data_IF_009854665673
#
_entry.id   IF_009854665673
#
_cell.length_a   1.000
_cell.length_b   1.000
_cell.length_c   1.000
_cell.angle_alpha   90.00
_cell.angle_beta   90.00
_cell.angle_gamma   90.00
#
_symmetry.space_group_name_H-M   'P 1'
#
loop_
_entity.id
_entity.type
_entity.pdbx_description
1 polymer ?
#
# COMPACT_ATOMS: atom_id res chain seq x y z
N UNK A 1 46.05 46.61 8.41
CA UNK A 1 45.56 45.04 7.53
C UNK A 1 44.55 44.93 8.10
N UNK A 2 43.19 45.28 7.27
CA UNK A 2 41.81 44.91 7.53
C UNK A 2 41.20 43.98 6.50
N UNK A 3 40.86 43.08 7.28
CA UNK A 3 40.15 42.08 6.59
C UNK A 3 38.26 41.94 6.87
N UNK A 4 37.85 42.69 5.97
CA UNK A 4 36.75 42.86 5.61
C UNK A 4 35.71 41.12 4.88
N UNK A 5 35.59 40.43 5.89
CA UNK A 5 34.15 39.68 5.65
C UNK A 5 32.86 39.49 5.15
N UNK A 6 32.88 38.57 3.92
CA UNK A 6 32.00 39.58 2.83
C UNK A 6 30.85 39.10 4.02
N UNK A 7 29.81 40.30 4.03
CA UNK A 7 28.19 40.02 4.13
C UNK A 7 27.38 39.38 3.35
N UNK A 8 27.62 39.09 1.95
CA UNK A 8 27.09 38.19 1.28
C UNK A 8 26.37 37.37 1.12
N UNK A 9 27.33 36.09 1.86
CA UNK A 9 26.85 34.53 1.97
C UNK A 9 25.87 34.37 2.73
N UNK A 10 25.66 35.51 4.04
CA UNK A 10 24.90 35.14 5.16
C UNK A 10 23.34 34.92 4.57
N UNK A 11 23.09 36.37 4.02
CA UNK A 11 21.95 36.58 3.49
C UNK A 11 21.23 35.94 2.42
N UNK A 12 22.12 35.21 1.71
CA UNK A 12 21.78 34.22 0.62
C UNK A 12 21.43 32.94 0.92
N UNK A 13 22.11 32.63 2.30
CA UNK A 13 21.68 30.98 2.89
C UNK A 13 20.62 30.99 3.51
N UNK A 14 20.12 32.02 4.13
CA UNK A 14 18.29 32.17 5.16
C UNK A 14 17.58 32.42 4.04
N UNK A 15 18.04 33.22 2.40
CA UNK A 15 17.18 33.33 1.55
C UNK A 15 16.65 31.36 1.03
N UNK A 16 17.34 30.88 0.56
CA UNK A 16 17.68 29.91 0.38
C UNK A 16 17.06 28.41 1.26
N UNK A 17 17.06 28.69 2.74
CA UNK A 17 16.46 28.31 3.81
C UNK A 17 14.78 28.67 3.87
N UNK A 18 14.61 29.75 3.71
CA UNK A 18 13.03 29.98 3.70
C UNK A 18 12.65 29.44 2.30
N UNK A 19 13.46 29.66 1.58
CA UNK A 19 12.55 29.07 0.29
C UNK A 19 12.22 27.78 0.02
N UNK A 20 13.64 26.96 0.43
CA UNK A 20 13.25 25.36 0.93
C UNK A 20 11.94 25.31 1.76
N UNK A 21 12.11 25.86 3.01
CA UNK A 21 11.20 25.87 3.99
C UNK A 21 9.33 26.43 3.53
N UNK A 22 9.69 27.24 2.38
CA UNK A 22 8.24 27.35 1.54
C UNK A 22 7.75 26.57 0.75
N UNK A 23 8.65 25.97 0.21
CA UNK A 23 8.33 24.60 -0.99
C UNK A 23 7.45 23.86 0.16
N UNK A 24 8.71 23.61 1.31
CA UNK A 24 8.03 22.38 2.16
C UNK A 24 6.55 22.21 2.72
N UNK A 25 6.47 23.58 3.02
CA UNK A 25 4.83 24.13 3.26
C UNK A 25 3.71 23.91 2.79
N UNK A 26 4.22 24.22 0.90
CA UNK A 26 3.28 24.25 0.00
C UNK A 26 2.77 23.08 -0.81
N UNK A 27 3.68 21.72 0.36
CA UNK A 27 3.50 20.29 -0.42
C UNK A 27 1.81 20.49 0.11
N UNK A 28 0.74 19.46 -1.34
CA UNK A 28 -0.23 19.36 -1.57
C UNK A 28 -0.48 17.94 -0.10
N UNK A 29 -1.70 18.30 0.87
CA UNK A 29 -2.17 17.47 1.73
C UNK A 29 -1.72 16.07 1.42
N UNK A 30 -1.22 14.94 2.04
CA UNK A 30 -1.94 13.55 1.28
C UNK A 30 -3.31 13.25 1.13
N UNK A 31 -3.27 12.49 0.03
CA UNK A 31 -4.83 11.70 0.00
C UNK A 31 -5.42 10.86 0.94
N UNK A 32 -6.59 11.38 1.58
CA UNK A 32 -7.09 10.26 2.50
C UNK A 32 -7.97 9.93 2.04
N UNK A 33 -7.47 8.11 1.60
CA UNK A 33 -8.30 7.38 1.01
C UNK A 33 -9.03 6.86 2.41
N UNK A 34 -10.15 6.16 2.40
CA UNK A 34 -10.64 5.26 3.06
C UNK A 34 -12.39 4.79 2.78
N UNK A 35 -12.02 3.23 2.93
CA UNK A 35 -13.32 2.63 3.17
C UNK A 35 -14.31 3.34 2.57
N UNK A 36 -15.05 3.32 1.53
CA UNK A 36 -16.60 3.82 1.36
C UNK A 36 -17.56 3.57 2.16
N UNK A 37 -18.80 3.84 2.12
CA UNK A 37 -19.71 3.13 2.31
C UNK A 37 -20.21 1.65 2.48
N UNK A 38 -20.43 0.94 3.01
CA UNK A 38 -20.77 -0.66 2.55
C UNK A 38 -21.39 -0.58 1.24
N UNK A 39 -21.00 -1.76 -0.19
CA UNK A 39 -21.83 -2.11 -0.46
C UNK A 39 -21.95 -3.56 -0.51
N UNK A 40 -22.93 -3.75 -1.72
CA UNK A 40 -23.30 -5.17 -2.24
C UNK A 40 -22.64 -5.55 -3.47
N UNK A 41 -22.66 -6.57 -3.87
CA UNK A 41 -22.40 -7.04 -5.12
C UNK A 41 -23.39 -7.86 -5.65
N UNK A 42 -23.92 -7.23 -7.00
CA UNK A 42 -24.88 -7.59 -7.57
C UNK A 42 -24.75 -8.68 -8.73
N UNK A 43 -25.37 -9.72 -8.59
CA UNK A 43 -24.40 -11.16 -9.50
C UNK A 43 -25.66 -12.24 -9.84
N UNK A 44 -25.49 -12.26 -11.29
CA UNK A 44 -26.48 -13.85 -11.42
C UNK A 44 -25.51 -14.70 -11.30
N UNK A 45 -24.31 -14.24 -11.61
CA UNK A 45 -22.95 -15.68 -11.52
C UNK A 45 -22.25 -15.98 -9.81
N UNK A 46 -22.56 -16.67 -8.82
CA UNK A 46 -22.39 -16.06 -7.67
C UNK A 46 -20.71 -16.76 -7.53
N UNK A 47 -20.71 -17.99 -8.03
CA UNK A 47 -19.38 -18.60 -8.13
C UNK A 47 -17.74 -17.34 -9.02
N UNK A 48 -18.24 -17.17 -9.26
CA UNK A 48 -17.16 -16.25 -10.62
C UNK A 48 -16.51 -15.16 -9.54
N UNK A 49 -14.44 -15.71 -9.41
CA UNK A 49 -13.75 -14.71 -8.82
C UNK A 49 -12.96 -14.13 -9.99
N UNK A 50 -12.04 -13.30 -9.33
CA UNK A 50 -11.08 -12.45 -10.03
C UNK A 50 -9.57 -12.39 -9.33
N UNK A 51 -8.80 -13.42 -10.13
CA UNK A 51 -7.51 -12.72 -9.57
C UNK A 51 -6.95 -11.57 -9.50
N UNK A 52 -6.42 -11.33 -8.51
CA UNK A 52 -6.21 -9.95 -8.41
C UNK A 52 -4.39 -9.94 -8.12
N UNK A 53 -3.79 -9.21 -8.01
CA UNK A 53 -2.54 -8.27 -7.45
C UNK A 53 -2.16 -7.23 -6.78
N UNK A 54 -3.01 -7.23 -5.33
CA UNK A 54 -2.87 -6.09 -4.95
C UNK A 54 -1.63 -5.72 -3.82
N UNK A 55 -0.55 -7.01 -3.87
CA UNK A 55 0.27 -7.02 -2.99
C UNK A 55 1.01 -6.16 -3.57
N UNK A 56 1.17 -5.79 -4.88
CA UNK A 56 2.69 -4.80 -5.75
C UNK A 56 2.26 -3.53 -6.05
N UNK A 57 0.61 -3.12 -5.25
CA UNK A 57 0.20 -2.13 -5.45
C UNK A 57 0.83 -0.82 -4.63
N UNK A 58 1.02 0.35 -4.67
CA UNK A 58 1.73 0.98 -3.75
C UNK A 58 0.32 1.91 -3.12
N UNK A 59 -0.15 2.39 -4.37
CA UNK A 59 -1.23 3.31 -4.03
C UNK A 59 -2.67 2.85 -3.10
N UNK A 60 -3.00 3.00 -2.56
CA UNK A 60 -4.19 2.71 -1.87
C UNK A 60 -5.40 3.01 -2.72
N UNK A 61 -5.70 4.27 -3.07
CA UNK A 61 -6.46 4.80 -4.41
C UNK A 61 -7.20 3.93 -5.26
N UNK A 62 -5.74 3.47 -5.88
CA UNK A 62 -5.86 1.73 -6.81
C UNK A 62 -6.34 1.18 -6.44
N UNK A 63 -5.95 0.48 -5.30
CA UNK A 63 -6.34 -0.66 -4.55
C UNK A 63 -7.91 -0.63 -4.57
N UNK A 64 -8.42 0.35 -4.02
CA UNK A 64 -9.93 0.94 -3.94
C UNK A 64 -10.81 0.71 -5.14
N UNK A 65 -9.90 1.12 -6.11
CA UNK A 65 -10.66 1.34 -7.20
C UNK A 65 -10.90 0.37 -8.14
N UNK A 66 -10.12 -0.54 -8.22
CA UNK A 66 -9.82 -2.11 -8.56
C UNK A 66 -10.57 -2.62 -7.75
N UNK A 67 -11.06 -2.56 -6.29
CA UNK A 67 -12.27 -3.39 -5.85
C UNK A 67 -13.58 -3.36 -6.15
N UNK A 68 -13.74 -1.67 -6.36
CA UNK A 68 -14.79 -0.99 -7.62
C UNK A 68 -15.09 -1.98 -8.19
N UNK A 69 -14.01 -2.13 -9.32
CA UNK A 69 -14.12 -2.45 -10.74
C UNK A 69 -14.73 -4.21 -10.52
N UNK A 70 -14.19 -4.94 -9.62
CA UNK A 70 -14.28 -5.65 -9.50
C UNK A 70 -15.93 -6.28 -8.60
N UNK A 71 -16.43 -5.27 -8.23
CA UNK A 71 -17.81 -5.74 -7.46
C UNK A 71 -18.88 -5.22 -9.03
N UNK A 72 -18.78 -4.49 -9.86
CA UNK A 72 -18.89 -3.25 -10.63
C UNK A 72 -19.22 -4.36 -11.68
N UNK A 73 -18.30 -5.60 -11.96
CA UNK A 73 -18.03 -6.96 -12.80
C UNK A 73 -19.21 -7.56 -12.72
N UNK A 74 -19.74 -7.56 -11.48
CA UNK A 74 -20.54 -8.62 -10.47
C UNK A 74 -19.82 -9.63 -10.07
N UNK A 75 -18.39 -9.88 -9.87
CA UNK A 75 -18.05 -10.93 -8.78
C UNK A 75 -18.04 -10.95 -7.68
N UNK A 76 -18.75 -12.12 -6.98
CA UNK A 76 -18.54 -11.69 -5.64
C UNK A 76 -16.91 -12.16 -4.27
N UNK A 77 -16.31 -12.42 -5.60
CA UNK A 77 -15.03 -13.32 -5.29
C UNK A 77 -13.48 -12.81 -5.53
N UNK A 78 -12.79 -12.31 -4.74
CA UNK A 78 -11.49 -11.69 -5.12
C UNK A 78 -10.32 -13.02 -4.64
N UNK A 79 -9.41 -13.62 -5.55
CA UNK A 79 -8.57 -14.39 -5.09
C UNK A 79 -6.88 -13.43 -5.12
N UNK A 80 -6.41 -13.25 -4.05
CA UNK A 80 -5.15 -12.36 -3.33
C UNK A 80 -4.34 -13.14 -2.73
N UNK A 81 -3.07 -12.95 -3.35
CA UNK A 81 -1.75 -13.58 -3.01
C UNK A 81 -1.34 -12.74 -1.13
N UNK A 82 -0.97 -13.14 -0.43
CA UNK A 82 -0.30 -12.59 0.48
C UNK A 82 0.62 -13.13 0.82
N UNK A 83 2.07 -12.32 0.45
CA UNK A 83 3.19 -13.19 0.46
C UNK A 83 3.76 -13.36 1.69
N UNK A 84 3.97 -14.02 2.97
CA UNK A 84 4.46 -14.12 4.39
C UNK A 84 5.26 -13.78 4.54
N UNK A 85 6.69 -13.73 3.39
CA UNK A 85 8.06 -13.20 3.81
C UNK A 85 7.80 -11.76 4.12
N UNK A 86 6.19 -10.92 3.47
CA UNK A 86 6.53 -9.58 3.47
C UNK A 86 6.10 -8.41 4.79
N UNK A 87 5.15 -10.06 5.63
CA UNK A 87 4.25 -9.56 6.98
C UNK A 87 5.18 -9.82 7.94
N UNK A 88 5.60 -11.08 7.48
CA UNK A 88 6.84 -11.40 8.79
C UNK A 88 8.19 -11.41 8.91
N UNK A 89 8.93 -10.34 9.92
CA UNK A 89 10.15 -10.42 10.18
C UNK A 89 10.75 -11.40 11.02
N UNK A 90 12.06 -11.47 10.57
CA UNK A 90 12.42 -12.97 11.71
C UNK A 90 12.90 -12.56 13.46
N UNK A 91 12.76 -11.18 13.49
CA UNK A 91 12.71 -10.51 15.05
C UNK A 91 11.15 -10.75 15.73
N UNK A 92 10.16 -11.61 14.92
CA UNK A 92 8.84 -11.62 14.99
C UNK A 92 7.92 -10.16 15.00
N UNK A 93 8.69 -8.87 14.16
CA UNK A 93 7.76 -8.15 13.98
C UNK A 93 7.07 -8.79 12.58
N UNK A 94 5.25 -8.00 12.66
CA UNK A 94 4.27 -8.42 11.92
C UNK A 94 3.97 -6.69 11.03
N UNK A 95 3.59 -6.74 9.63
CA UNK A 95 3.64 -5.87 9.11
C UNK A 95 1.69 -6.07 8.60
N UNK A 96 0.96 -5.55 9.36
CA UNK A 96 -0.48 -5.78 9.12
C UNK A 96 -1.13 -4.65 8.25
N UNK A 97 -0.49 -3.73 8.29
CA UNK A 97 -0.56 -2.32 7.40
C UNK A 97 -1.33 -2.23 5.99
N UNK A 98 -0.36 -3.23 4.75
CA UNK A 98 -1.13 -3.70 3.90
C UNK A 98 -2.46 -4.68 3.72
N UNK A 99 -2.11 -5.54 4.29
CA UNK A 99 -3.15 -6.62 4.21
C UNK A 99 -4.55 -6.46 5.04
N UNK A 100 -4.59 -5.46 5.85
CA UNK A 100 -5.57 -4.86 6.60
C UNK A 100 -6.17 -4.10 5.66
N UNK A 101 -5.47 -3.20 5.10
CA UNK A 101 -5.99 -1.73 4.45
C UNK A 101 -6.77 -2.63 3.26
N UNK A 102 -6.08 -3.93 2.23
CA UNK A 102 -6.72 -4.74 1.34
C UNK A 102 -7.91 -5.38 1.67
N UNK A 103 -8.18 -5.80 2.98
CA UNK A 103 -9.37 -6.25 3.82
C UNK A 103 -9.98 -5.31 3.88
N UNK A 104 -10.45 -4.43 4.42
CA UNK A 104 -11.29 -3.17 4.61
C UNK A 104 -11.52 -3.06 3.36
N UNK A 105 -11.06 -2.57 2.50
CA UNK A 105 -11.50 -1.73 1.11
C UNK A 105 -12.50 -2.94 0.61
N UNK A 106 -12.13 -4.28 0.74
CA UNK A 106 -12.57 -5.57 0.21
C UNK A 106 -14.52 -5.62 0.67
N UNK A 107 -14.00 -5.97 2.49
CA UNK A 107 -15.18 -5.75 2.77
C UNK A 107 -16.44 -4.61 2.46
N UNK A 108 -15.66 -3.03 2.50
CA UNK A 108 -16.52 -1.91 1.87
C UNK A 108 -16.93 -2.29 0.53
N UNK A 109 -16.62 -3.26 0.08
CA UNK A 109 -17.01 -3.47 -1.42
C UNK A 109 -18.16 -4.78 -1.52
N UNK A 110 -18.47 -5.14 -0.31
CA UNK A 110 -19.26 -6.73 -0.54
C UNK A 110 -18.28 -7.55 -0.57
N UNK A 111 -17.02 -7.49 -1.27
CA UNK A 111 -16.31 -8.55 -1.90
C UNK A 111 -16.05 -9.69 -0.59
N UNK A 112 -15.95 -11.21 -1.27
CA UNK A 112 -15.44 -12.15 -0.66
C UNK A 112 -13.60 -12.20 -0.61
N UNK A 113 -13.23 -12.75 -0.05
CA UNK A 113 -11.32 -12.73 -0.26
C UNK A 113 -11.15 -14.35 0.08
N UNK A 114 -10.20 -14.97 -0.84
CA UNK A 114 -9.69 -15.87 -0.73
C UNK A 114 -8.61 -15.63 -1.05
N UNK A 115 -7.63 -16.09 0.08
CA UNK A 115 -6.87 -14.83 0.77
C UNK A 115 -5.69 -16.40 0.31
N UNK A 116 -4.37 -16.00 -0.72
CA UNK A 116 -3.32 -17.07 -0.54
C UNK A 116 -2.42 -16.64 0.03
N UNK A 117 -2.24 -16.99 1.05
CA UNK A 117 -0.98 -17.48 1.82
C UNK A 117 0.67 -18.16 0.90
N UNK A 118 1.58 -17.34 0.40
CA UNK A 118 2.80 -18.05 -0.32
C UNK A 118 4.08 -16.94 0.32
N UNK A 119 4.57 -17.68 -0.79
CA UNK A 119 6.21 -16.81 -0.47
C UNK A 119 6.90 -17.02 0.87
N UNK A 120 7.25 -18.01 1.21
CA UNK A 120 8.08 -18.43 2.52
C UNK A 120 9.47 -17.37 3.09
N UNK A 121 9.36 -17.03 3.92
CA UNK A 121 10.26 -15.88 4.91
C UNK A 121 11.58 -16.63 4.49
N UNK A 122 12.59 -16.38 4.32
CA UNK A 122 14.17 -16.83 4.34
C UNK A 122 14.41 -17.64 5.57
N UNK A 123 14.04 -16.88 7.10
CA UNK A 123 14.18 -17.48 8.66
C UNK A 123 13.31 -18.66 8.69
N UNK A 124 12.08 -18.90 7.82
CA UNK A 124 11.42 -20.14 7.56
C UNK A 124 11.37 -20.80 6.65
N UNK A 125 12.15 -20.85 5.74
CA UNK A 125 12.68 -21.61 4.63
C UNK A 125 13.52 -22.72 4.59
N UNK A 126 13.30 -23.84 4.36
CA UNK A 126 14.53 -24.84 4.22
C UNK A 126 15.17 -24.49 2.91
N UNK A 127 16.97 -24.98 3.57
CA UNK A 127 18.35 -24.58 2.41
C UNK A 127 17.90 -25.47 0.91
N UNK A 128 17.90 -24.71 0.36
CA UNK A 128 17.81 -25.46 -1.22
C UNK A 128 16.10 -25.49 -2.02
N UNK A 129 15.19 -24.48 -1.05
CA UNK A 129 13.80 -24.74 -1.95
C UNK A 129 13.38 -23.50 -2.46
N UNK A 130 12.51 -23.89 -3.21
CA UNK A 130 12.12 -22.51 -4.03
C UNK A 130 11.26 -21.65 -2.93
N UNK A 131 10.81 -20.61 -3.57
CA UNK A 131 10.65 -19.26 -2.71
C UNK A 131 8.90 -19.97 -2.32
N UNK A 132 8.37 -20.44 -2.99
CA UNK A 132 7.10 -20.74 -2.27
C UNK A 132 6.72 -22.24 -1.87
N UNK A 133 7.60 -22.40 -0.75
CA UNK A 133 7.50 -23.95 -0.53
C UNK A 133 7.48 -23.60 1.17
N UNK A 134 6.00 -23.65 1.01
CA UNK A 134 4.62 -23.94 2.38
C UNK A 134 4.36 -25.63 2.37
#
# INVERSE_FOLDING_TARGET
MTRTFPKLQFRSGIRLLLFITLIWLIQPAPLLIVPGPPQTVQTSHPIVGVHTRLTDEVEEWKIQRSLEMVRQMGSPWIVELFPWAYYHAEDGGIAWEHPDMVMEHAHAQGLKVIARIGLTPSWARPKDTPLNYL
#
